data_IF_068428175395
#
_entry.id   IF_068428175395
#
_cell.length_a   1.000
_cell.length_b   1.000
_cell.length_c   1.000
_cell.angle_alpha   90.00
_cell.angle_beta   90.00
_cell.angle_gamma   90.00
#
_symmetry.space_group_name_H-M   'P 1'
#
loop_
_entity.id
_entity.type
_entity.pdbx_description
1 polymer ?
#
# COMPACT_ATOMS: atom_id res chain seq x y z
N UNK A 1 -16.91 -17.56 11.63
CA UNK A 1 -16.49 -16.59 11.67
C UNK A 1 -16.20 -16.21 10.23
N UNK A 2 -17.06 -15.05 9.94
CA UNK A 2 -15.94 -14.34 8.57
C UNK A 2 -14.49 -13.92 8.24
N UNK A 3 -13.31 -14.66 7.70
CA UNK A 3 -12.58 -14.27 7.93
C UNK A 3 -12.38 -12.38 7.22
N UNK A 4 -11.71 -11.28 7.60
CA UNK A 4 -11.75 -10.09 7.33
C UNK A 4 -10.90 -10.38 6.69
N UNK A 5 -10.72 -9.54 5.46
CA UNK A 5 -9.49 -9.17 4.30
C UNK A 5 -9.58 -7.55 4.20
N UNK A 6 -9.10 -6.63 4.38
CA UNK A 6 -8.74 -5.29 4.27
C UNK A 6 -7.98 -5.29 3.47
N UNK A 7 -8.51 -4.85 2.01
CA UNK A 7 -7.24 -4.12 1.09
C UNK A 7 -7.25 -3.30 0.91
N UNK A 8 -6.49 -2.33 1.57
CA UNK A 8 -5.92 -0.90 0.90
C UNK A 8 -4.94 -0.45 -0.26
N UNK A 9 -5.39 0.96 -0.77
CA UNK A 9 -4.69 1.56 -1.35
C UNK A 9 -3.99 2.79 -1.37
N UNK A 10 -2.73 3.12 -0.89
CA UNK A 10 -2.47 4.71 -0.55
C UNK A 10 -1.43 5.42 -1.42
N UNK A 11 -1.23 6.52 -1.08
CA UNK A 11 -0.18 7.59 -1.90
C UNK A 11 0.63 7.92 -0.74
N UNK A 12 2.07 7.28 -1.21
CA UNK A 12 3.21 8.26 -0.42
C UNK A 12 3.90 9.03 -1.46
N UNK A 13 3.88 10.33 -0.85
CA UNK A 13 4.46 11.73 -1.33
C UNK A 13 6.11 11.50 -0.44
N UNK A 14 6.99 10.97 -1.02
CA UNK A 14 8.20 11.83 -0.21
C UNK A 14 9.16 12.42 -1.14
N UNK A 15 9.94 13.29 -0.49
CA UNK A 15 10.90 13.73 -1.13
C UNK A 15 11.98 12.93 -2.24
N UNK A 16 12.17 13.38 -3.75
CA UNK A 16 12.89 12.33 -4.61
C UNK A 16 14.02 11.42 -4.23
N UNK A 17 15.08 12.52 -3.22
CA UNK A 17 15.93 12.17 -2.75
C UNK A 17 15.86 10.90 -2.21
N UNK A 18 15.09 10.78 -1.74
CA UNK A 18 14.60 9.85 -0.26
C UNK A 18 13.50 8.52 -1.30
N UNK A 19 13.32 8.90 -2.01
CA UNK A 19 12.54 7.83 -2.86
C UNK A 19 12.98 6.06 -3.32
N UNK A 20 14.43 6.16 -3.50
CA UNK A 20 14.68 4.75 -3.08
C UNK A 20 15.24 3.92 -2.03
N UNK A 21 14.84 4.66 -0.81
CA UNK A 21 15.30 4.22 0.09
C UNK A 21 13.49 3.76 0.77
N UNK A 22 12.55 4.60 0.51
CA UNK A 22 11.53 4.39 0.44
C UNK A 22 10.47 3.12 -0.02
N UNK A 23 10.67 2.80 -1.23
CA UNK A 23 11.19 2.09 -2.31
C UNK A 23 11.53 1.03 -1.87
N UNK A 24 12.74 0.75 -1.44
CA UNK A 24 13.34 -0.49 -0.39
C UNK A 24 13.00 -0.92 1.02
N UNK A 25 12.19 0.10 1.27
CA UNK A 25 11.19 0.02 3.05
C UNK A 25 10.16 -1.16 2.15
N UNK A 26 9.22 -0.38 1.41
CA UNK A 26 8.56 -0.50 0.70
C UNK A 26 8.84 -2.10 0.21
N UNK A 27 9.34 -2.31 -0.27
CA UNK A 27 9.88 -3.82 -1.09
C UNK A 27 10.43 -5.01 0.03
N UNK A 28 10.88 -4.31 0.94
CA UNK A 28 11.14 -5.24 2.24
C UNK A 28 9.90 -5.77 3.48
N UNK A 29 8.64 -5.40 2.60
CA UNK A 29 7.67 -6.07 3.73
C UNK A 29 6.74 -7.06 2.48
N UNK A 30 6.12 -8.03 3.30
CA UNK A 30 6.14 -9.19 2.59
C UNK A 30 4.65 -8.72 2.12
N UNK A 31 3.85 -7.63 2.88
CA UNK A 31 2.37 -7.73 2.52
C UNK A 31 2.32 -6.17 1.55
N UNK A 32 3.23 -5.34 1.20
CA UNK A 32 3.27 -4.14 0.96
C UNK A 32 3.89 -4.05 -0.67
N UNK A 33 2.73 -4.27 -2.00
CA UNK A 33 3.09 -4.01 -3.58
C UNK A 33 2.65 -2.69 -3.71
N UNK A 34 3.85 -2.20 -4.45
CA UNK A 34 4.06 -0.82 -5.11
C UNK A 34 3.96 -1.05 -6.75
N UNK A 35 2.65 -0.31 -6.65
CA UNK A 35 2.18 -0.63 -7.78
C UNK A 35 2.52 0.67 -8.95
N UNK A 36 2.93 1.75 -8.05
CA UNK A 36 3.25 2.89 -9.24
C UNK A 36 4.44 3.44 -8.56
N UNK A 37 5.32 3.98 -9.32
CA UNK A 37 6.03 4.96 -8.69
C UNK A 37 6.47 6.35 -10.15
N UNK A 38 6.66 7.21 -9.25
CA UNK A 38 6.98 8.53 -10.03
C UNK A 38 8.15 9.25 -9.75
N UNK A 39 8.67 9.65 -11.06
CA UNK A 39 10.67 10.49 -10.08
C UNK A 39 10.00 11.91 -9.55
N UNK A 40 8.96 12.23 -9.33
CA UNK A 40 8.57 13.50 -8.56
C UNK A 40 8.11 12.68 -7.09
N UNK A 41 8.55 11.90 -6.73
CA UNK A 41 8.41 10.89 -5.51
C UNK A 41 7.44 10.75 -5.02
N UNK A 42 6.22 10.30 -5.95
CA UNK A 42 5.02 9.55 -5.93
C UNK A 42 5.08 8.57 -5.92
N UNK A 43 4.49 7.18 -4.82
CA UNK A 43 4.41 6.03 -4.93
C UNK A 43 2.99 6.11 -4.45
N UNK A 44 2.45 4.95 -5.18
CA UNK A 44 1.64 3.62 -5.08
C UNK A 44 1.68 2.62 -4.38
N UNK A 45 0.86 2.57 -3.19
CA UNK A 45 1.06 0.92 -2.85
C UNK A 45 -0.10 0.50 -2.62
N UNK A 46 -0.28 -0.86 -2.91
CA UNK A 46 -1.40 -1.99 -1.96
C UNK A 46 -0.92 -2.70 -0.68
N UNK A 47 -2.10 -2.59 0.04
CA UNK A 47 -1.74 -3.67 1.01
C UNK A 47 -3.09 -4.52 1.33
N UNK A 48 -2.59 -5.84 1.96
CA UNK A 48 -3.94 -6.63 2.29
C UNK A 48 -3.31 -7.24 3.84
N UNK A 49 -4.30 -6.80 4.46
CA UNK A 49 -4.21 -7.24 5.75
C UNK A 49 -5.42 -7.83 6.68
N UNK A 50 -5.58 -8.89 7.51
CA UNK A 50 -6.70 -9.01 7.89
C UNK A 50 -7.75 -8.72 9.14
N UNK A 51 -6.93 -7.01 9.62
CA UNK A 51 -7.11 -6.40 10.55
C UNK A 51 -7.24 -4.62 9.82
N UNK A 52 -8.13 -3.45 10.40
CA UNK A 52 -7.79 -2.65 10.31
C UNK A 52 -6.86 -1.90 10.62
N UNK A 53 -6.35 -2.54 11.86
CA UNK A 53 -5.46 -1.89 12.68
C UNK A 53 -3.78 -1.86 11.99
N UNK A 54 -3.97 -2.79 11.24
CA UNK A 54 -2.44 -3.22 10.46
C UNK A 54 -2.55 -1.92 9.17
N UNK A 55 -3.24 -1.94 8.98
CA UNK A 55 -3.44 -0.93 7.74
C UNK A 55 -3.29 1.07 8.60
N UNK A 56 -3.71 1.18 9.38
CA UNK A 56 -2.87 2.26 10.37
C UNK A 56 -1.85 2.35 10.72
N UNK A 57 -1.15 1.17 11.20
CA UNK A 57 0.34 0.84 11.52
C UNK A 57 1.54 0.98 10.37
N UNK A 58 0.96 0.39 8.74
CA UNK A 58 1.63 0.71 8.18
C UNK A 58 1.72 2.11 7.62
N UNK A 59 0.37 3.10 7.64
CA UNK A 59 0.43 4.38 7.39
C UNK A 59 1.23 5.39 8.40
N UNK A 60 1.41 4.91 10.14
CA UNK A 60 1.79 5.36 10.66
C UNK A 60 3.40 4.99 10.71
N UNK A 61 4.00 3.70 10.15
CA UNK A 61 5.63 3.18 9.79
C UNK A 61 5.90 3.79 8.17
N UNK A 62 4.99 4.17 7.35
CA UNK A 62 5.28 4.78 6.46
C UNK A 62 5.53 6.57 6.50
N UNK A 63 4.92 7.45 7.33
CA UNK A 63 4.90 8.44 7.65
C UNK A 63 6.47 8.72 8.51
N UNK A 64 6.83 7.58 9.10
CA UNK A 64 8.07 7.36 9.72
C UNK A 64 9.21 7.30 9.09
N UNK A 65 9.08 7.57 7.39
CA UNK A 65 9.88 7.08 6.64
C UNK A 65 11.21 8.23 6.59
N UNK A 66 12.57 8.40 6.24
CA UNK A 66 13.15 9.59 5.77
C UNK A 66 12.69 10.36 4.78
N UNK A 67 12.38 11.68 5.34
CA UNK A 67 11.46 12.22 3.88
C UNK A 67 10.94 12.13 3.50
N UNK A 68 9.45 11.43 4.29
CA UNK A 68 7.94 11.01 3.70
C UNK A 68 7.44 12.62 4.24
N UNK A 69 6.44 12.81 3.07
CA UNK A 69 5.37 13.96 3.24
C UNK A 69 4.44 13.61 3.85
N UNK A 70 3.76 12.55 3.12
CA UNK A 70 2.38 11.96 3.57
C UNK A 70 2.38 10.90 2.99
N UNK A 71 1.14 10.16 3.64
CA UNK A 71 0.77 9.22 3.13
C UNK A 71 -0.90 9.45 3.49
N UNK A 72 -1.42 8.86 1.95
CA UNK A 72 -3.14 9.43 1.95
C UNK A 72 -3.58 7.62 1.23
N UNK A 73 -4.37 7.58 2.44
CA UNK A 73 -5.61 6.34 1.92
C UNK A 73 -6.54 6.78 0.90
N UNK A 74 -6.20 6.20 -0.61
CA UNK A 74 -6.65 6.47 -1.67
C UNK A 74 -8.36 5.59 -1.88
N UNK A 75 -8.20 4.42 -1.12
CA UNK A 75 -9.25 3.41 -1.35
C UNK A 75 -8.77 2.43 -0.54
N UNK A 76 -10.02 1.98 0.75
CA UNK A 76 -10.03 0.85 1.44
C UNK A 76 -10.89 0.10 1.36
N UNK A 77 -10.88 -1.26 0.77
CA UNK A 77 -13.02 -2.28 1.20
C UNK A 77 -12.34 -3.22 1.93
N UNK A 78 -13.34 -3.81 2.49
CA UNK A 78 -13.43 -4.82 3.41
C UNK A 78 -14.34 -5.80 2.97
N UNK A 79 -13.76 -7.07 2.44
CA UNK A 79 -14.15 -8.57 2.45
C UNK A 79 -13.96 -9.31 2.46
N UNK A 80 -14.40 -10.61 2.17
CA UNK A 80 -14.29 -12.09 2.81
C UNK A 80 -12.84 -12.57 1.75
N UNK A 81 -11.60 -13.26 2.44
CA UNK A 81 -10.68 -13.74 1.53
C UNK A 81 -10.71 -14.62 0.21
N UNK A 82 -12.16 -15.56 0.38
CA UNK A 82 -12.55 -15.75 -1.18
C UNK A 82 -13.14 -15.03 -2.18
N UNK A 83 -13.24 -13.58 -1.79
CA UNK A 83 -13.95 -12.49 -2.70
C UNK A 83 -12.27 -11.70 -3.10
N UNK A 84 -11.57 -11.57 -2.60
CA UNK A 84 -9.95 -10.77 -2.79
C UNK A 84 -9.41 -11.72 -3.93
N UNK A 85 -9.09 -12.76 -3.49
CA UNK A 85 -8.49 -13.58 -4.63
C UNK A 85 -9.12 -13.05 -6.43
N UNK A 86 -10.27 -12.76 -6.48
CA UNK A 86 -11.07 -12.70 -7.76
C UNK A 86 -10.60 -11.30 -8.41
N UNK A 87 -10.73 -10.21 -7.54
CA UNK A 87 -10.31 -9.03 -7.68
C UNK A 87 -9.02 -8.30 -8.17
N UNK A 88 -7.63 -9.34 -7.48
CA UNK A 88 -6.46 -8.66 -8.19
C UNK A 88 -6.03 -9.36 -10.04
N UNK A 89 -7.21 -10.00 -10.60
CA UNK A 89 -6.54 -10.61 -11.83
C UNK A 89 -7.34 -9.24 -12.90
N UNK A 90 -7.90 -8.56 -11.90
CA UNK A 90 -8.72 -7.39 -12.60
C UNK A 90 -7.79 -5.51 -12.75
N UNK A 91 -7.13 -5.74 -11.03
CA UNK A 91 -6.07 -4.07 -11.17
C UNK A 91 -4.70 -4.70 -12.25
N UNK A 92 -4.34 -5.99 -12.61
CA UNK A 92 -3.00 -6.00 -13.84
C UNK A 92 -3.30 -4.74 -14.67
N UNK A 93 -2.00 -4.08 -14.97
CA UNK A 93 -2.18 -3.14 -16.12
C UNK A 93 -2.15 -3.94 -17.55
N UNK A 94 -2.88 -4.29 -18.09
CA UNK A 94 -2.85 -5.20 -19.74
C UNK A 94 -4.29 -5.67 -20.16
N UNK A 95 -5.45 -5.51 -19.75
CA UNK A 95 -6.38 -6.24 -20.89
C UNK A 95 -7.22 -5.38 -21.53
#
# INVERSE_FOLDING_TARGET
MSEELHIASMILHVLPAHLPNLTAWAEGQSDLEIRASSPEGKVVVVIEKPHQQDILSVIDDAEQQPGVLSCTLVYHEVMSPAEGDQELLHLAPGA
#
